data_IF_962207839530
#
_entry.id   IF_962207839530
#
_cell.length_a   1.000
_cell.length_b   1.000
_cell.length_c   1.000
_cell.angle_alpha   90.00
_cell.angle_beta   90.00
_cell.angle_gamma   90.00
#
_symmetry.space_group_name_H-M   'P 1'
#
loop_
_entity.id
_entity.type
_entity.pdbx_description
1 polymer ?
#
# COMPACT_ATOMS: atom_id res chain seq x y z
N UNK A 1 1.82 17.31 8.07
CA UNK A 1 1.02 17.06 7.53
C UNK A 1 0.34 17.69 6.15
N UNK A 2 0.37 17.07 5.33
CA UNK A 2 0.12 17.83 3.93
C UNK A 2 -1.48 16.43 3.49
N UNK A 3 -2.42 18.21 2.94
CA UNK A 3 -3.78 17.41 2.82
C UNK A 3 -3.78 17.35 1.17
N UNK A 4 -4.61 16.21 0.71
CA UNK A 4 -5.11 16.57 -0.65
C UNK A 4 -5.98 17.04 -0.93
N UNK A 5 -6.41 18.30 -1.73
CA UNK A 5 -7.31 18.49 -2.44
C UNK A 5 -8.78 18.19 -2.74
N UNK A 6 -8.61 16.83 -3.08
CA UNK A 6 -9.46 15.92 -3.52
C UNK A 6 -9.77 14.36 -2.65
N UNK A 7 -10.36 13.61 -1.93
CA UNK A 7 -9.83 12.56 -1.70
C UNK A 7 -9.57 11.72 -3.27
N UNK A 8 -8.31 10.86 -2.96
CA UNK A 8 -8.32 10.04 -3.87
C UNK A 8 -7.21 8.69 -3.53
N UNK A 9 -7.33 7.40 -4.39
CA UNK A 9 -7.03 6.17 -3.80
C UNK A 9 -5.65 6.08 -4.82
N UNK A 10 -5.23 6.97 -5.61
CA UNK A 10 -3.87 6.79 -6.99
C UNK A 10 -2.66 6.60 -5.96
N UNK A 11 -2.69 5.31 -6.00
CA UNK A 11 -0.97 5.11 -5.13
C UNK A 11 0.02 5.56 -5.80
N UNK A 12 0.09 5.98 -6.84
CA UNK A 12 1.26 6.85 -7.65
C UNK A 12 1.40 8.23 -6.72
N UNK A 13 -0.02 9.06 -7.00
CA UNK A 13 0.22 10.52 -6.18
C UNK A 13 0.35 10.22 -4.64
N UNK A 14 -0.12 9.38 -4.24
CA UNK A 14 -0.01 9.01 -2.94
C UNK A 14 1.31 8.89 -2.61
N UNK A 15 2.11 8.15 -3.02
CA UNK A 15 4.10 7.90 -3.16
C UNK A 15 4.44 9.21 -3.30
N UNK A 16 3.87 10.06 -4.50
CA UNK A 16 4.55 11.23 -4.73
C UNK A 16 4.78 12.32 -3.78
N UNK A 17 3.36 12.08 -3.42
CA UNK A 17 3.23 13.05 -1.87
C UNK A 17 4.09 12.85 -0.49
N UNK A 18 3.90 11.78 -0.19
CA UNK A 18 4.73 10.81 0.31
C UNK A 18 6.14 11.70 0.58
N UNK A 19 7.02 10.91 -0.98
CA UNK A 19 8.40 11.57 -1.18
C UNK A 19 9.03 13.08 -0.97
N UNK A 20 7.81 13.83 -1.34
CA UNK A 20 7.87 14.98 -0.99
C UNK A 20 7.85 16.03 0.39
N UNK A 21 6.76 15.27 1.37
CA UNK A 21 7.06 15.42 2.61
C UNK A 21 8.31 14.91 3.23
N UNK A 22 8.68 14.16 2.17
CA UNK A 22 9.94 13.37 3.45
C UNK A 22 11.14 14.07 3.06
N UNK A 23 11.12 14.84 2.14
CA UNK A 23 12.22 15.83 1.44
C UNK A 23 11.94 16.92 2.24
N UNK A 24 11.04 17.16 3.12
CA UNK A 24 10.38 18.44 3.96
C UNK A 24 10.83 18.14 5.42
N UNK A 25 11.03 16.63 5.91
CA UNK A 25 11.04 16.19 7.34
C UNK A 25 12.78 15.41 6.97
N UNK A 26 13.34 15.06 6.21
CA UNK A 26 14.51 14.52 6.12
C UNK A 26 15.58 15.07 6.69
N UNK A 27 16.67 14.74 7.20
CA UNK A 27 17.80 15.93 7.80
C UNK A 27 19.35 14.74 7.92
N UNK A 28 19.95 15.10 7.02
CA UNK A 28 20.96 14.28 6.70
C UNK A 28 21.93 14.37 8.32
N UNK A 29 22.47 13.13 8.54
CA UNK A 29 23.63 12.63 10.09
C UNK A 29 22.56 12.05 10.34
N UNK A 30 21.59 12.09 10.54
CA UNK A 30 20.44 11.10 11.59
C UNK A 30 20.22 9.91 11.16
N UNK A 31 20.22 8.52 11.95
CA UNK A 31 20.25 7.62 11.84
C UNK A 31 18.44 7.12 12.34
N UNK A 32 17.91 6.93 11.13
CA UNK A 32 16.72 7.14 11.12
C UNK A 32 16.18 5.20 11.28
N UNK A 33 15.93 5.33 12.29
CA UNK A 33 15.00 3.34 13.12
C UNK A 33 13.74 2.91 12.27
N UNK A 34 12.73 3.88 11.72
CA UNK A 34 11.89 3.42 11.59
C UNK A 34 11.24 4.83 10.66
N UNK A 35 10.45 4.71 9.66
CA UNK A 35 9.60 5.59 8.70
C UNK A 35 7.77 5.29 8.76
N UNK A 36 7.00 5.81 8.74
CA UNK A 36 5.80 5.80 8.17
C UNK A 36 5.04 6.25 7.48
N UNK A 37 3.85 6.19 7.00
CA UNK A 37 2.91 6.94 6.35
C UNK A 37 1.46 7.06 6.68
N UNK A 38 0.68 7.88 7.40
CA UNK A 38 -0.32 7.55 7.93
C UNK A 38 -1.42 8.34 7.22
N UNK A 39 -2.75 7.31 6.42
CA UNK A 39 -3.18 8.65 5.93
C UNK A 39 -4.78 8.71 6.44
N UNK A 40 -5.25 9.58 7.15
CA UNK A 40 -6.59 9.85 7.65
C UNK A 40 -7.74 10.81 6.91
N UNK A 41 -8.86 11.11 7.14
CA UNK A 41 -9.63 11.58 6.55
C UNK A 41 -10.00 10.64 5.41
N UNK A 42 -10.14 8.81 5.68
CA UNK A 42 -10.45 8.20 4.41
C UNK A 42 -12.37 8.32 4.25
N UNK A 43 -12.59 8.58 2.98
CA UNK A 43 -14.40 8.28 2.74
C UNK A 43 -14.67 7.52 1.93
N UNK A 44 -15.49 6.84 1.31
CA UNK A 44 -16.22 6.12 0.86
C UNK A 44 -16.16 6.64 -0.99
N UNK A 45 -16.14 5.23 -1.77
CA UNK A 45 -16.41 6.08 -3.43
C UNK A 45 -17.57 6.74 -3.52
N UNK A 46 -18.79 6.46 -3.08
CA UNK A 46 -19.71 7.30 -3.18
C UNK A 46 -19.88 8.71 -3.25
N UNK A 47 -18.68 9.55 -1.98
CA UNK A 47 -18.49 10.75 -1.83
C UNK A 47 -17.57 11.20 -2.94
N UNK A 48 -17.13 10.49 -3.61
CA UNK A 48 -15.89 10.97 -4.77
C UNK A 48 -16.88 11.48 -6.07
N UNK A 49 -18.03 11.51 -6.14
CA UNK A 49 -18.78 11.74 -7.28
C UNK A 49 -18.66 13.48 -7.31
N UNK A 50 -17.04 13.68 -7.72
CA UNK A 50 -16.91 14.64 -8.35
C UNK A 50 -17.34 15.16 -9.68
N UNK A 51 -17.94 16.45 -9.87
CA UNK A 51 -18.79 16.72 -11.05
C UNK A 51 -17.68 16.77 -12.25
N UNK A 52 -16.22 16.92 -11.67
CA UNK A 52 -15.43 17.36 -12.83
C UNK A 52 -14.36 16.14 -13.17
N UNK A 53 -14.83 14.85 -12.54
CA UNK A 53 -14.31 13.59 -13.18
C UNK A 53 -14.03 13.57 -14.56
N UNK A 54 -12.29 13.76 -15.08
CA UNK A 54 -11.65 13.84 -16.35
C UNK A 54 -11.81 12.17 -16.63
N UNK A 55 -11.84 11.54 -18.09
CA UNK A 55 -11.46 10.31 -18.51
C UNK A 55 -9.92 9.88 -18.12
N UNK A 56 -9.28 10.81 -17.85
CA UNK A 56 -8.29 9.84 -17.30
C UNK A 56 -8.20 9.89 -16.04
N UNK A 57 -8.99 10.37 -15.15
CA UNK A 57 -9.20 9.56 -13.71
C UNK A 57 -10.03 8.33 -13.86
N UNK A 58 -10.77 7.85 -14.93
CA UNK A 58 -11.17 6.84 -15.23
C UNK A 58 -10.09 5.52 -15.61
N UNK A 59 -9.21 6.07 -15.73
CA UNK A 59 -7.88 4.89 -16.45
C UNK A 59 -7.17 4.96 -15.32
N UNK A 60 -7.14 5.50 -14.79
CA UNK A 60 -6.48 5.44 -13.10
C UNK A 60 -6.91 4.96 -12.44
N UNK A 61 -8.16 4.71 -12.22
CA UNK A 61 -9.12 4.37 -11.07
C UNK A 61 -9.14 2.74 -12.04
N UNK A 62 -9.29 2.38 -13.13
CA UNK A 62 -9.28 0.96 -13.67
C UNK A 62 -8.16 0.41 -13.68
N UNK A 63 -6.74 1.49 -13.52
CA UNK A 63 -5.23 0.89 -13.64
C UNK A 63 -5.55 0.38 -12.24
N UNK A 64 -5.63 1.03 -11.19
CA UNK A 64 -5.26 0.76 -9.50
C UNK A 64 -6.09 -0.16 -9.32
N UNK A 65 -7.65 -0.46 -9.77
CA UNK A 65 -8.49 -1.92 -9.65
C UNK A 65 -7.83 -3.45 -10.24
N UNK A 66 -7.05 -3.05 -11.33
CA UNK A 66 -6.83 -4.11 -11.77
C UNK A 66 -5.42 -4.57 -10.79
N UNK A 67 -4.33 -3.77 -10.87
CA UNK A 67 -3.41 -3.76 -9.83
C UNK A 67 -3.73 -4.54 -8.44
N UNK A 68 -4.70 -3.95 -7.48
CA UNK A 68 -5.88 -4.54 -6.55
C UNK A 68 -6.13 -5.92 -6.71
N UNK A 69 -6.46 -6.00 -8.29
CA UNK A 69 -7.44 -7.61 -8.46
C UNK A 69 -6.21 -8.65 -8.29
N UNK A 70 -4.73 -8.26 -8.95
CA UNK A 70 -4.25 -8.78 -9.27
C UNK A 70 -3.10 -9.45 -8.09
N UNK A 71 -2.69 -8.27 -7.28
CA UNK A 71 -2.74 -8.90 -5.91
C UNK A 71 -3.55 -9.30 -5.33
N UNK A 72 -4.57 -9.36 -5.13
CA UNK A 72 -5.83 -10.02 -4.22
C UNK A 72 -5.30 -11.85 -4.83
N UNK A 73 -5.66 -12.35 -5.68
CA UNK A 73 -5.35 -13.56 -6.77
C UNK A 73 -4.01 -14.10 -6.76
N UNK A 74 -2.98 -13.25 -6.65
CA UNK A 74 -1.64 -13.81 -6.87
C UNK A 74 -0.50 -13.67 -5.70
N UNK A 75 -1.61 -13.16 -4.73
CA UNK A 75 -0.14 -12.50 -3.18
C UNK A 75 -0.47 -10.95 -3.47
N UNK A 76 0.38 -10.28 -2.00
CA UNK A 76 -0.09 -9.07 -1.80
C UNK A 76 1.95 -8.81 -2.61
N UNK A 77 2.06 -7.72 -3.17
CA UNK A 77 3.13 -7.04 -3.85
C UNK A 77 3.62 -8.08 -5.02
N UNK A 78 2.74 -8.31 -5.86
CA UNK A 78 3.03 -9.47 -6.81
C UNK A 78 3.19 -8.72 -8.12
N UNK A 79 2.28 -7.15 -7.82
CA UNK A 79 2.16 -6.13 -8.68
C UNK A 79 2.74 -4.88 -7.66
N UNK A 80 3.60 -4.04 -7.72
CA UNK A 80 4.15 -3.38 -7.20
C UNK A 80 4.34 -2.09 -7.92
N UNK A 81 4.95 -1.11 -7.42
CA UNK A 81 5.24 0.60 -8.08
C UNK A 81 6.60 0.64 -7.97
N UNK A 82 7.56 0.49 -9.03
CA UNK A 82 8.64 0.44 -9.40
C UNK A 82 9.34 1.51 -8.12
N UNK A 83 8.43 2.97 -8.17
CA UNK A 83 9.52 3.46 -7.27
C UNK A 83 8.99 3.54 -5.70
N UNK A 84 8.55 2.29 -4.75
CA UNK A 84 8.39 1.73 -3.93
C UNK A 84 10.08 0.75 -3.63
N UNK A 85 10.51 0.75 -4.98
CA UNK A 85 11.68 -0.05 -4.54
C UNK A 85 11.52 -1.72 -4.86
N UNK A 86 12.62 -1.97 -5.74
CA UNK A 86 12.38 -3.81 -6.10
C UNK A 86 12.89 -4.21 -5.30
N UNK A 87 14.04 -3.54 -4.51
CA UNK A 87 14.76 -4.79 -3.58
C UNK A 87 14.34 -4.20 -2.26
N UNK A 88 13.74 -4.86 -1.67
CA UNK A 88 13.50 -4.12 -0.20
C UNK A 88 14.15 -4.32 1.06
N UNK A 89 15.59 -4.30 1.12
CA UNK A 89 16.09 -4.85 2.09
C UNK A 89 15.83 -4.81 3.65
N UNK A 90 14.83 -3.62 3.74
CA UNK A 90 14.34 -3.38 5.30
C UNK A 90 13.41 -4.56 5.73
N UNK A 91 13.12 -5.05 4.68
CA UNK A 91 11.74 -6.36 4.90
C UNK A 91 12.02 -7.18 5.81
N UNK A 92 11.08 -7.67 6.75
CA UNK A 92 11.49 -8.58 7.84
C UNK A 92 11.78 -9.56 6.84
N UNK A 93 13.05 -10.56 7.16
CA UNK A 93 13.30 -11.95 7.04
C UNK A 93 11.63 -12.92 7.52
N UNK A 94 10.96 -13.72 6.52
CA UNK A 94 10.21 -14.62 6.69
C UNK A 94 10.48 -16.21 6.13
N UNK A 95 11.83 -16.33 6.07
CA UNK A 95 12.07 -17.95 5.27
C UNK A 95 11.62 -18.74 6.02
N UNK A 96 11.08 -18.96 7.64
CA UNK A 96 10.79 -19.81 8.23
C UNK A 96 9.55 -18.96 9.03
N UNK A 97 8.76 -18.68 8.42
CA UNK A 97 6.88 -18.53 8.82
C UNK A 97 6.18 -19.29 8.69
N UNK A 98 5.40 -20.00 9.84
CA UNK A 98 4.22 -20.92 9.53
C UNK A 98 3.38 -20.83 8.56
N UNK A 99 2.88 -21.85 7.78
CA UNK A 99 2.11 -21.62 6.76
C UNK A 99 0.71 -21.44 7.09
N UNK A 100 0.45 -21.80 8.49
CA UNK A 100 -0.51 -21.90 9.35
C UNK A 100 -1.10 -20.60 9.60
N UNK A 101 -2.09 -20.26 9.24
CA UNK A 101 -2.95 -19.37 10.29
C UNK A 101 -3.41 -20.32 11.54
N UNK A 102 -3.13 -19.57 12.68
CA UNK A 102 -3.51 -20.23 13.94
C UNK A 102 -5.12 -19.99 14.32
N UNK A 103 -5.41 -18.75 13.20
CA UNK A 103 -7.01 -18.70 13.57
C UNK A 103 -7.77 -19.71 12.58
N UNK A 104 -7.04 -20.73 11.41
CA UNK A 104 -7.83 -21.56 10.88
C UNK A 104 -7.89 -22.78 11.62
N UNK A 105 -8.76 -23.60 12.68
CA UNK A 105 -8.30 -24.89 13.31
C UNK A 105 -8.62 -26.10 12.16
N UNK A 106 -8.99 -25.67 11.17
CA UNK A 106 -9.20 -26.89 10.17
C UNK A 106 -7.68 -27.30 9.88
N UNK A 107 -7.28 -26.38 9.91
CA UNK A 107 -5.17 -26.31 9.23
C UNK A 107 -4.56 -26.73 10.23
N UNK A 108 -4.82 -26.96 11.82
CA UNK A 108 -3.83 -27.05 12.45
C UNK A 108 -3.54 -28.54 12.03
N UNK A 109 -2.11 -28.75 12.62
CA UNK A 109 -1.50 -29.88 12.56
C UNK A 109 -1.88 -30.97 13.91
N UNK A 110 -2.83 -32.46 13.34
CA UNK A 110 -3.56 -33.11 13.87
C UNK A 110 -2.08 -34.18 14.51
N UNK A 111 -2.16 -34.87 16.00
CA UNK A 111 -1.16 -35.16 16.34
C UNK A 111 -1.89 -36.67 16.13
N UNK A 112 -0.94 -37.85 15.54
CA UNK A 112 -1.72 -38.69 15.92
C UNK A 112 -1.23 -39.87 16.86
N UNK A 113 -1.88 -39.87 17.50
CA UNK A 113 -2.10 -41.24 18.55
C UNK A 113 -1.65 -42.73 18.46
#
# INVERSE_FOLDING_TARGET
RVDFPVANNNSIEIVKMAIKCLENIFKNGYRYQKAGVMLTGLSNDAERKNLFSSEKDEKINNLMRSIDSTNYRYGRSTLSLASAGVYKKWNMRREHSSKIDTADFYCLPKIKT
#
